data_IF_312494665179
#
_entry.id   IF_312494665179
#
_cell.length_a   1.000
_cell.length_b   1.000
_cell.length_c   1.000
_cell.angle_alpha   90.00
_cell.angle_beta   90.00
_cell.angle_gamma   90.00
#
_symmetry.space_group_name_H-M   'P 1'
#
loop_
_entity.id
_entity.type
_entity.pdbx_description
1 polymer ?
#
# COMPACT_ATOMS: atom_id res chain seq x y z
N UNK A 1 8.42 -6.32 4.40
CA UNK A 1 9.30 -5.48 5.71
C UNK A 1 8.43 -4.51 6.36
N UNK A 2 8.23 -4.87 7.66
CA UNK A 2 7.49 -3.74 8.56
C UNK A 2 8.81 -3.01 9.22
N UNK A 3 8.87 -1.28 8.88
CA UNK A 3 9.53 -0.77 9.35
C UNK A 3 8.20 -0.03 10.54
N UNK A 4 8.81 0.18 11.71
CA UNK A 4 8.13 0.81 13.00
C UNK A 4 9.15 1.83 13.65
N UNK A 5 8.40 3.33 13.71
CA UNK A 5 8.95 4.31 13.99
C UNK A 5 7.46 4.86 14.89
N UNK A 6 8.74 5.32 16.34
CA UNK A 6 7.65 5.82 16.93
C UNK A 6 8.20 7.41 16.88
N UNK A 7 7.36 8.27 16.75
CA UNK A 7 7.80 9.45 17.12
C UNK A 7 7.01 9.87 18.68
N UNK A 8 7.49 10.46 19.38
CA UNK A 8 7.02 11.63 20.58
C UNK A 8 5.27 11.42 20.60
N UNK A 9 4.75 11.37 19.48
CA UNK A 9 3.35 12.05 20.15
C UNK A 9 2.63 10.46 19.13
N UNK A 10 3.35 10.06 17.96
CA UNK A 10 2.16 9.11 17.18
C UNK A 10 3.10 7.94 16.90
N UNK A 11 2.65 6.89 17.13
CA UNK A 11 3.11 5.77 16.20
C UNK A 11 3.40 5.88 14.68
N UNK A 12 4.43 5.53 14.20
CA UNK A 12 4.13 5.31 12.72
C UNK A 12 4.40 4.11 12.26
N UNK A 13 3.26 3.55 11.09
CA UNK A 13 3.56 1.81 10.50
C UNK A 13 3.97 2.67 9.06
N UNK A 14 4.78 1.92 8.66
CA UNK A 14 5.76 2.33 7.51
C UNK A 14 6.00 0.84 6.14
N UNK A 15 4.97 1.01 5.27
CA UNK A 15 4.84 -0.23 4.25
C UNK A 15 5.16 0.72 3.17
N UNK A 16 6.74 -0.36 2.51
CA UNK A 16 7.24 -0.40 1.29
C UNK A 16 6.82 -1.32 0.62
N UNK A 17 5.95 -1.12 -0.83
CA UNK A 17 5.41 -1.17 -1.44
C UNK A 17 6.10 -1.32 -3.63
N UNK A 18 5.87 -2.10 -4.24
CA UNK A 18 6.03 -2.24 -5.14
C UNK A 18 4.40 -2.78 -5.83
N UNK A 19 4.13 -2.17 -6.78
CA UNK A 19 2.49 -2.43 -7.25
C UNK A 19 3.17 -3.65 -8.59
N UNK A 20 2.24 -4.22 -9.17
CA UNK A 20 2.86 -4.87 -10.55
C UNK A 20 2.49 -4.26 -11.90
N UNK A 21 3.40 -4.40 -12.49
CA UNK A 21 3.72 -3.49 -13.89
C UNK A 21 2.35 -4.01 -14.69
N UNK A 22 1.84 -2.86 -15.90
CA UNK A 22 1.11 -2.78 -16.94
C UNK A 22 0.78 -4.04 -17.72
N UNK A 23 1.71 -4.71 -17.87
CA UNK A 23 2.01 -6.77 -18.29
C UNK A 23 1.69 -7.17 -17.23
N UNK A 24 1.50 -7.31 -15.89
CA UNK A 24 0.86 -8.38 -15.02
C UNK A 24 -1.06 -8.55 -15.32
N UNK A 25 -1.10 -9.65 -14.83
CA UNK A 25 -2.63 -9.81 -15.02
C UNK A 25 -3.47 -9.20 -14.19
N UNK A 26 -4.34 -8.64 -14.37
CA UNK A 26 -5.44 -8.11 -13.40
C UNK A 26 -5.87 -8.49 -11.96
N UNK A 27 -5.65 -10.02 -12.27
CA UNK A 27 -5.86 -10.64 -10.54
C UNK A 27 -4.44 -10.33 -10.16
N UNK A 28 -3.45 -10.35 -9.95
CA UNK A 28 -2.22 -9.69 -9.68
C UNK A 28 -2.14 -8.68 -9.46
N UNK A 29 -2.72 -7.94 -10.03
CA UNK A 29 -2.95 -5.92 -9.13
C UNK A 29 -4.07 -5.88 -8.10
N UNK A 30 -5.29 -6.98 -8.35
CA UNK A 30 -6.62 -6.78 -7.45
C UNK A 30 -5.83 -7.81 -6.32
N UNK A 31 -4.98 -8.65 -6.19
CA UNK A 31 -4.68 -9.64 -5.33
C UNK A 31 -3.06 -8.28 -4.71
N UNK A 32 -2.64 -7.60 -5.14
CA UNK A 32 -1.78 -5.94 -4.51
C UNK A 32 -2.59 -5.90 -3.98
N UNK A 33 -3.38 -5.03 -4.19
CA UNK A 33 -4.14 -3.62 -3.53
C UNK A 33 -5.18 -4.64 -2.66
N UNK A 34 -5.71 -5.85 -2.53
CA UNK A 34 -6.58 -6.40 -1.24
C UNK A 34 -5.29 -6.76 -0.61
N UNK A 35 -4.06 -7.39 -0.59
CA UNK A 35 -3.11 -7.03 0.09
C UNK A 35 -2.64 -5.99 0.93
N UNK A 36 -2.65 -5.56 0.50
CA UNK A 36 -1.92 -4.14 0.71
C UNK A 36 -2.99 -3.17 1.62
N UNK A 37 -4.47 -3.38 1.51
CA UNK A 37 -5.57 -3.08 2.34
C UNK A 37 -5.64 -3.66 3.39
N UNK A 38 -5.69 -4.72 2.97
CA UNK A 38 -5.26 -5.84 4.56
C UNK A 38 -4.63 -5.63 5.90
N UNK A 39 -3.01 -5.27 5.19
CA UNK A 39 -2.13 -4.85 5.67
C UNK A 39 -2.33 -3.76 6.32
N UNK A 40 -3.00 -2.55 6.02
CA UNK A 40 -2.88 -1.40 6.74
C UNK A 40 -4.39 -1.43 7.53
N UNK A 41 -4.97 -2.03 6.89
CA UNK A 41 -6.46 -2.71 8.79
C UNK A 41 -5.50 -3.24 9.78
N UNK A 42 -4.50 -4.21 9.83
CA UNK A 42 -3.74 -4.83 10.57
C UNK A 42 -3.56 -3.28 11.49
N UNK A 43 -3.25 -1.97 11.11
CA UNK A 43 -3.17 -0.84 12.10
C UNK A 43 -3.72 -0.18 13.17
N UNK A 44 -3.62 -0.01 14.30
CA UNK A 44 -4.61 0.41 15.02
C UNK A 44 -4.79 2.11 14.58
N UNK A 45 -6.53 2.41 14.69
CA UNK A 45 -6.56 3.69 13.99
C UNK A 45 -6.11 5.00 14.47
N UNK A 46 -5.52 4.66 15.74
CA UNK A 46 -4.68 6.21 16.24
C UNK A 46 -3.25 6.30 15.73
N UNK A 47 -2.73 4.94 14.87
CA UNK A 47 -1.35 5.08 14.67
C UNK A 47 -1.81 5.60 13.33
N UNK A 48 -0.21 6.59 12.55
CA UNK A 48 -0.34 6.20 11.14
C UNK A 48 -0.09 5.97 9.99
N UNK A 49 -0.71 5.57 8.72
CA UNK A 49 0.17 4.69 7.96
C UNK A 49 0.69 5.73 6.90
N UNK A 50 2.22 5.04 6.81
CA UNK A 50 2.78 6.19 5.61
C UNK A 50 3.04 4.45 4.22
N UNK A 51 2.44 4.65 3.15
CA UNK A 51 2.87 3.70 2.58
C UNK A 51 4.03 4.23 1.10
N UNK A 52 5.08 3.69 0.64
CA UNK A 52 6.20 4.75 0.37
C UNK A 52 6.81 3.49 -1.04
N UNK A 53 7.25 3.70 -1.65
CA UNK A 53 7.51 2.93 -3.19
C UNK A 53 7.09 3.54 -4.45
N UNK A 54 6.96 2.62 -5.50
CA UNK A 54 6.65 2.83 -7.01
C UNK A 54 5.39 2.02 -6.68
N UNK A 55 3.87 2.64 -6.52
CA UNK A 55 3.12 1.90 -7.18
C UNK A 55 2.31 1.86 -8.15
N UNK A 56 3.23 1.45 -9.03
CA UNK A 56 2.51 2.26 -10.71
C UNK A 56 1.23 3.01 -10.71
N UNK A 57 1.33 4.40 -10.56
CA UNK A 57 0.43 5.08 -10.20
C UNK A 57 -0.57 4.76 -11.51
N UNK A 58 -0.67 4.62 -12.57
CA UNK A 58 -1.45 3.77 -13.79
C UNK A 58 -1.83 2.52 -13.87
N UNK A 59 -1.56 1.95 -13.00
CA UNK A 59 -1.95 0.63 -12.90
C UNK A 59 -3.02 0.80 -12.01
N UNK A 60 -4.07 1.02 -12.35
CA UNK A 60 -5.65 1.16 -11.85
C UNK A 60 -6.34 -0.38 -12.80
N UNK A 61 -7.22 -0.33 -12.40
CA UNK A 61 -8.55 -1.46 -13.43
C UNK A 61 -8.54 -0.30 -14.62
N UNK A 62 -8.92 0.99 -14.55
CA UNK A 62 -8.91 1.93 -15.71
C UNK A 62 -7.59 2.86 -15.97
N UNK A 63 -6.94 3.28 -16.98
CA UNK A 63 -5.71 4.51 -17.26
C UNK A 63 -6.16 5.48 -16.03
N UNK A 64 -7.42 5.66 -15.68
CA UNK A 64 -7.39 6.58 -14.89
C UNK A 64 -6.67 6.76 -13.56
N UNK A 65 -6.32 5.27 -13.11
CA UNK A 65 -5.75 4.95 -11.80
C UNK A 65 -6.65 3.88 -10.62
N UNK A 66 -6.04 3.73 -9.91
CA UNK A 66 -6.99 3.56 -8.61
C UNK A 66 -8.22 4.39 -7.58
N UNK A 67 -8.95 4.33 -7.64
CA UNK A 67 -9.70 4.95 -7.01
C UNK A 67 -10.35 4.88 -5.51
#
# INVERSE_FOLDING_TARGET
MKIVVATVERRLHFFSAYAPQTGCSDKAKDDFWTLLDEKTEEVPPEDTIIVAGDLNGHVGATKEGYR
#
